data_IF_835540584975
#
_entry.id   IF_835540584975
#
_cell.length_a   1.000
_cell.length_b   1.000
_cell.length_c   1.000
_cell.angle_alpha   90.00
_cell.angle_beta   90.00
_cell.angle_gamma   90.00
#
_symmetry.space_group_name_H-M   'P 1'
#
loop_
_entity.id
_entity.type
_entity.pdbx_description
1 polymer ?
#
# COMPACT_ATOMS: atom_id res chain seq x y z
N UNK A 1 -0.64 -0.35 -19.83
CA UNK A 1 -0.25 -0.61 -17.87
C UNK A 1 0.43 -1.06 -18.24
N UNK A 2 2.13 -1.12 -17.59
CA UNK A 2 2.84 -2.18 -17.32
C UNK A 2 2.62 -2.78 -15.42
N UNK A 3 2.82 -3.59 -15.45
CA UNK A 3 2.63 -4.25 -14.03
C UNK A 3 3.77 -4.45 -13.65
N UNK A 4 4.94 -3.87 -13.00
CA UNK A 4 5.96 -4.51 -13.06
C UNK A 4 5.95 -5.13 -11.52
N UNK A 5 6.45 -6.81 -11.56
CA UNK A 5 6.20 -7.35 -10.53
C UNK A 5 7.75 -7.51 -9.77
N UNK A 6 8.05 -6.87 -8.73
CA UNK A 6 8.98 -6.68 -7.80
C UNK A 6 9.27 -8.16 -6.97
N UNK A 7 9.41 -8.70 -7.70
CA UNK A 7 9.35 -10.31 -6.90
C UNK A 7 10.67 -10.92 -7.45
N UNK A 8 11.60 -10.12 -6.39
CA UNK A 8 13.01 -10.73 -6.76
C UNK A 8 13.75 -11.00 -5.70
N UNK A 9 13.43 -10.99 -4.31
CA UNK A 9 14.26 -11.36 -2.91
C UNK A 9 13.24 -12.58 -2.49
N UNK A 10 13.64 -13.68 -2.93
CA UNK A 10 12.69 -14.82 -1.94
C UNK A 10 14.41 -15.15 -1.42
N UNK A 11 13.83 -14.79 0.14
CA UNK A 11 14.18 -15.76 1.07
C UNK A 11 13.18 -16.19 1.92
N UNK A 12 14.01 -17.68 1.39
CA UNK A 12 12.76 -18.72 2.24
C UNK A 12 12.60 -18.86 3.90
N UNK A 13 11.38 -17.79 4.36
CA UNK A 13 11.04 -18.26 5.63
C UNK A 13 10.05 -18.84 5.22
N UNK A 14 9.94 -20.27 6.09
CA UNK A 14 9.31 -21.57 6.23
C UNK A 14 7.99 -21.05 7.33
N UNK A 15 6.79 -21.03 6.58
CA UNK A 15 5.72 -20.97 7.40
C UNK A 15 5.18 -22.22 8.22
N UNK A 16 5.97 -21.45 9.54
CA UNK A 16 5.71 -22.04 11.18
C UNK A 16 4.28 -22.24 11.04
N UNK A 17 4.04 -23.50 11.38
CA UNK A 17 2.60 -24.19 12.07
C UNK A 17 3.03 -23.17 13.30
N UNK A 18 2.67 -22.50 13.88
CA UNK A 18 2.38 -22.66 15.69
C UNK A 18 1.40 -21.14 15.79
N UNK A 19 0.28 -21.85 16.58
CA UNK A 19 -0.70 -21.30 17.20
C UNK A 19 -0.55 -20.67 18.36
N UNK A 20 0.30 -19.22 17.73
CA UNK A 20 1.10 -18.51 19.11
C UNK A 20 -0.13 -17.14 19.12
N UNK A 21 -0.74 -16.48 19.94
CA UNK A 21 -1.37 -15.38 19.52
C UNK A 21 -0.25 -14.36 18.93
N UNK A 22 -1.38 -14.34 17.44
CA UNK A 22 -0.39 -13.23 16.37
C UNK A 22 -0.47 -12.23 17.16
N UNK A 23 0.80 -11.37 17.29
CA UNK A 23 0.77 -10.04 18.11
C UNK A 23 0.57 -9.50 16.88
N UNK A 24 -0.39 -8.23 16.17
CA UNK A 24 -0.70 -7.29 15.55
C UNK A 24 -0.45 -6.11 15.59
N UNK A 25 0.86 -6.00 17.04
CA UNK A 25 1.48 -4.66 17.34
C UNK A 25 2.10 -4.39 16.32
N UNK A 26 2.23 -4.75 14.91
CA UNK A 26 3.23 -4.00 13.76
C UNK A 26 1.59 -3.15 13.18
N UNK A 27 0.42 -3.89 13.24
CA UNK A 27 -0.52 -3.47 12.01
C UNK A 27 -0.93 -2.35 12.73
N UNK A 28 -1.04 -1.93 14.24
CA UNK A 28 -1.90 -1.18 14.65
C UNK A 28 -1.02 0.23 14.86
N UNK A 29 0.40 0.14 14.42
CA UNK A 29 0.96 0.93 14.72
C UNK A 29 1.10 2.00 13.89
N UNK A 30 1.04 3.06 14.19
CA UNK A 30 0.53 4.61 13.21
C UNK A 30 -0.77 4.36 12.53
N UNK A 31 -1.13 3.55 12.86
CA UNK A 31 -3.08 3.47 12.45
C UNK A 31 -4.25 4.57 13.66
N UNK A 32 -5.07 5.29 13.36
CA UNK A 32 -5.76 5.34 13.63
C UNK A 32 -7.20 4.83 13.52
N UNK A 33 -7.32 4.15 12.53
CA UNK A 33 -8.70 3.30 12.29
C UNK A 33 -8.47 1.90 11.39
N UNK A 34 -8.87 1.16 11.93
CA UNK A 34 -9.35 0.22 10.24
C UNK A 34 -9.99 -0.13 9.90
N UNK A 35 -10.98 -0.14 8.69
CA UNK A 35 -11.76 -0.23 8.20
C UNK A 35 -11.91 -1.85 7.48
N UNK A 36 -13.42 -2.75 7.44
CA UNK A 36 -14.46 -2.53 8.75
C UNK A 36 -13.69 -2.48 9.97
N UNK A 37 -14.87 -2.24 10.51
CA UNK A 37 -14.25 -2.15 12.50
C UNK A 37 -14.16 -3.79 12.96
N UNK A 38 -12.70 -3.87 13.04
CA UNK A 38 -12.52 -5.46 13.83
C UNK A 38 -13.77 -6.01 14.66
N UNK A 39 -14.05 -5.51 15.53
CA UNK A 39 -15.09 -5.37 16.71
C UNK A 39 -16.00 -5.93 16.37
N UNK A 40 -16.84 -4.79 15.64
CA UNK A 40 -18.11 -5.07 14.94
C UNK A 40 -18.92 -6.35 13.77
N UNK A 41 -17.46 -6.31 12.94
CA UNK A 41 -17.11 -7.34 12.05
C UNK A 41 -17.55 -8.76 11.92
N UNK A 42 -19.44 -8.70 11.91
CA UNK A 42 -20.04 -10.23 11.94
C UNK A 42 -19.25 -11.18 10.61
N UNK A 43 -18.69 -10.79 9.61
CA UNK A 43 -18.20 -11.43 8.78
C UNK A 43 -17.15 -11.54 9.07
N UNK A 44 -15.94 -12.87 9.51
CA UNK A 44 -14.60 -12.70 9.62
C UNK A 44 -13.90 -12.83 8.44
N UNK A 45 -14.56 -12.86 7.11
CA UNK A 45 -13.72 -12.63 5.96
C UNK A 45 -13.09 -10.99 5.70
N UNK A 46 -14.26 -10.18 6.46
CA UNK A 46 -14.32 -8.79 6.52
C UNK A 46 -13.52 -8.44 7.62
N UNK A 47 -12.36 -9.60 8.62
CA UNK A 47 -11.82 -8.68 9.72
C UNK A 47 -10.57 -8.79 9.50
N UNK A 48 -9.63 -8.22 9.62
CA UNK A 48 -8.50 -8.26 8.75
C UNK A 48 -7.34 -8.81 9.48
N UNK A 49 -7.63 -8.43 10.92
CA UNK A 49 -6.78 -9.51 11.78
C UNK A 49 -7.08 -11.22 12.11
N UNK A 50 -8.10 -11.47 11.92
CA UNK A 50 -8.86 -12.66 11.29
C UNK A 50 -8.07 -13.20 10.66
N UNK A 51 -8.31 -12.20 9.05
CA UNK A 51 -7.59 -12.69 7.80
C UNK A 51 -5.98 -12.89 7.97
N UNK A 52 -5.34 -12.20 8.75
CA UNK A 52 -3.95 -12.40 8.72
C UNK A 52 -3.37 -13.04 9.72
N UNK A 53 -4.73 -13.95 10.85
CA UNK A 53 -4.23 -15.12 12.35
C UNK A 53 -4.46 -16.71 10.61
N UNK A 54 -5.37 -16.63 9.85
CA UNK A 54 -5.69 -17.91 9.47
C UNK A 54 -5.21 -18.22 7.79
N UNK A 55 -4.77 -17.04 7.30
CA UNK A 55 -4.81 -17.06 5.63
C UNK A 55 -3.30 -18.58 6.15
N UNK A 56 -3.53 -18.95 5.16
CA UNK A 56 -2.39 -20.18 4.90
C UNK A 56 -1.48 -19.48 3.70
N UNK A 57 -1.89 -18.13 3.04
CA UNK A 57 -1.31 -17.89 1.43
C UNK A 57 -0.91 -15.87 2.01
N UNK A 58 0.51 -15.70 1.14
CA UNK A 58 0.29 -13.98 1.63
C UNK A 58 -0.68 -13.71 0.72
N UNK A 59 -1.27 -12.38 1.96
CA UNK A 59 -2.43 -11.73 1.43
C UNK A 59 -1.91 -10.62 0.19
N UNK A 60 -2.13 -10.19 -0.81
CA UNK A 60 -1.97 -8.70 -1.70
C UNK A 60 -2.35 -7.43 -1.34
N UNK A 61 -1.73 -6.57 -0.30
CA UNK A 61 -1.94 -5.86 0.41
C UNK A 61 -1.47 -4.60 -0.66
N UNK A 62 -2.66 -3.71 -1.08
CA UNK A 62 -2.45 -2.57 -2.40
C UNK A 62 -2.21 -1.16 -1.57
N UNK A 63 -1.52 -0.07 -2.53
CA UNK A 63 -1.35 0.95 -1.85
C UNK A 63 -1.22 1.71 -3.61
N UNK A 64 -2.33 2.81 -3.63
CA UNK A 64 -2.60 3.69 -4.59
C UNK A 64 -1.73 4.86 -4.66
N UNK A 65 -0.82 5.56 -5.37
CA UNK A 65 -0.41 6.65 -5.29
C UNK A 65 -0.40 7.39 -6.84
N UNK A 66 -0.49 8.78 -6.83
CA UNK A 66 -0.55 9.54 -7.77
C UNK A 66 0.45 10.63 -7.98
N UNK A 67 1.49 10.43 -9.08
CA UNK A 67 2.68 11.01 -8.91
C UNK A 67 2.52 12.49 -9.65
N UNK A 68 2.17 13.11 -8.45
CA UNK A 68 1.16 14.57 -8.90
C UNK A 68 2.84 15.67 -8.34
N UNK A 69 3.73 14.83 -8.86
CA UNK A 69 5.09 15.70 -8.38
C UNK A 69 6.25 14.93 -8.81
N UNK A 70 7.68 15.44 -8.73
CA UNK A 70 8.79 14.53 -8.91
C UNK A 70 9.14 14.06 -7.94
N UNK A 71 8.93 14.39 -6.45
CA UNK A 71 9.81 13.84 -5.57
C UNK A 71 8.63 13.44 -4.43
N UNK A 72 9.14 12.07 -3.62
CA UNK A 72 8.57 11.68 -2.62
C UNK A 72 8.71 12.73 -1.50
N UNK A 73 7.48 12.80 -0.90
CA UNK A 73 7.82 14.06 0.57
C UNK A 73 7.34 12.90 1.48
N UNK A 74 7.93 13.15 3.23
CA UNK A 74 7.38 12.44 4.40
C UNK A 74 5.65 12.07 4.39
N UNK A 75 5.24 12.93 3.85
CA UNK A 75 3.57 12.36 3.78
C UNK A 75 2.99 10.85 3.34
N UNK A 76 3.89 10.90 2.27
CA UNK A 76 4.37 9.57 0.96
C UNK A 76 5.00 8.26 2.03
N UNK A 77 5.30 8.83 2.75
CA UNK A 77 6.53 7.78 3.57
C UNK A 77 5.36 7.15 4.65
N UNK A 78 4.42 7.79 4.89
CA UNK A 78 3.77 7.23 6.06
C UNK A 78 2.89 5.62 5.42
N UNK A 79 1.97 5.99 4.38
CA UNK A 79 1.61 4.59 3.77
C UNK A 79 2.79 3.31 3.01
N UNK A 80 3.84 4.32 2.64
CA UNK A 80 5.02 3.14 1.97
C UNK A 80 5.13 2.60 3.35
N UNK A 81 5.16 2.97 4.67
CA UNK A 81 6.04 2.48 5.72
C UNK A 81 5.10 1.21 6.39
N UNK A 82 3.17 1.85 6.23
CA UNK A 82 2.75 0.87 6.22
C UNK A 82 2.42 -0.80 5.22
N UNK A 83 3.09 -0.31 4.39
CA UNK A 83 2.98 -1.29 3.18
C UNK A 83 4.34 -2.04 3.37
N UNK A 84 5.53 -1.84 3.89
CA UNK A 84 6.27 -2.20 3.85
C UNK A 84 6.59 -3.21 5.17
N UNK A 85 5.66 -2.88 6.19
CA UNK A 85 5.24 -3.41 7.37
C UNK A 85 4.53 -4.80 7.22
N UNK A 86 3.35 -4.85 6.14
CA UNK A 86 2.67 -6.21 5.97
C UNK A 86 3.81 -7.28 4.70
N UNK A 87 5.16 -6.49 3.60
CA UNK A 87 5.61 -7.18 3.40
C UNK A 87 7.15 -7.64 3.98
N UNK A 88 6.91 -7.32 5.71
CA UNK A 88 8.29 -7.67 6.85
C UNK A 88 7.37 -8.86 7.23
N UNK A 89 6.09 -8.86 7.52
CA UNK A 89 5.04 -9.83 7.97
C UNK A 89 4.67 -10.73 6.92
N UNK A 90 5.52 -10.93 5.40
CA UNK A 90 5.47 -12.02 4.59
C UNK A 90 4.21 -11.88 3.75
N UNK A 91 3.65 -10.65 3.64
CA UNK A 91 2.78 -10.29 2.35
C UNK A 91 3.13 -9.77 1.68
N UNK A 92 2.27 -9.81 0.05
CA UNK A 92 2.72 -9.27 -1.13
C UNK A 92 2.44 -7.92 -0.93
N UNK A 93 3.42 -6.96 -1.13
CA UNK A 93 3.23 -5.62 -1.35
C UNK A 93 2.87 -4.85 -3.01
N UNK A 94 1.48 -4.48 -2.87
CA UNK A 94 1.44 -4.21 -4.65
C UNK A 94 1.31 -2.49 -4.69
N UNK A 95 2.27 -1.77 -5.33
CA UNK A 95 1.89 -0.19 -5.55
C UNK A 95 1.73 -0.19 -7.30
N UNK A 96 0.24 0.44 -6.95
CA UNK A 96 -0.44 1.25 -8.17
C UNK A 96 0.17 2.62 -8.37
N UNK A 97 0.77 2.92 -9.63
CA UNK A 97 1.00 4.22 -9.36
C UNK A 97 -0.11 4.84 -10.54
N UNK A 98 -0.90 6.09 -10.35
CA UNK A 98 -1.67 6.63 -11.15
C UNK A 98 -1.22 7.34 -12.47
N UNK A 99 -1.71 6.91 -13.88
CA UNK A 99 -1.41 8.10 -14.62
C UNK A 99 -2.75 8.81 -14.98
N UNK A 100 -4.37 8.48 -15.53
CA UNK A 100 -4.57 9.41 -15.31
C UNK A 100 -5.65 10.28 -14.40
N UNK A 101 -5.52 9.44 -13.34
CA UNK A 101 -5.76 9.97 -11.62
C UNK A 101 -5.00 11.19 -11.86
N UNK A 102 -3.64 11.33 -11.87
CA UNK A 102 -2.86 12.47 -11.36
C UNK A 102 -3.03 13.41 -12.66
N UNK A 103 -3.95 13.10 -13.78
CA UNK A 103 -4.01 14.48 -14.82
C UNK A 103 -5.09 15.09 -14.40
N UNK A 104 -6.07 14.38 -13.94
CA UNK A 104 -7.39 15.06 -13.69
C UNK A 104 -7.23 16.15 -12.28
N UNK A 105 -6.61 15.56 -11.09
CA UNK A 105 -6.35 15.99 -9.77
C UNK A 105 -7.51 15.52 -8.62
N UNK A 106 -7.39 15.71 -7.95
CA UNK A 106 -8.40 15.38 -6.43
C UNK A 106 -9.14 16.64 -6.86
N UNK A 107 -10.77 15.93 -7.37
CA UNK A 107 -11.74 16.93 -7.09
C UNK A 107 -12.06 17.26 -5.84
N UNK A 108 -11.95 17.35 -4.45
CA UNK A 108 -12.28 16.99 -3.21
C UNK A 108 -11.21 18.54 -3.00
N UNK A 109 -10.27 18.73 -3.83
CA UNK A 109 -9.42 20.10 -3.13
C UNK A 109 -9.99 21.32 -3.07
N UNK A 110 -9.99 22.04 -2.05
CA UNK A 110 -10.45 23.64 -2.10
C UNK A 110 -9.59 24.17 -3.45
N UNK A 111 -10.41 24.84 -4.24
CA UNK A 111 -9.88 25.48 -5.26
C UNK A 111 -8.98 26.39 -5.35
N UNK A 112 -7.98 25.60 -5.90
CA UNK A 112 -7.20 25.92 -6.75
C UNK A 112 -7.14 25.40 -7.95
N UNK A 113 -6.92 25.74 -9.11
CA UNK A 113 -6.96 25.19 -10.43
C UNK A 113 -5.29 24.28 -10.68
N UNK A 114 -5.23 23.15 -9.91
CA UNK A 114 -4.46 22.44 -10.58
C UNK A 114 -4.16 22.68 -11.84
N UNK A 115 -2.50 23.02 -12.42
CA UNK A 115 -2.40 23.05 -13.56
C UNK A 115 -2.13 21.34 -14.02
N UNK A 116 -2.85 21.41 -14.75
CA UNK A 116 -3.04 19.52 -15.59
C UNK A 116 -1.39 19.57 -15.55
N UNK A 117 -1.07 18.39 -15.51
CA UNK A 117 0.14 17.66 -15.98
C UNK A 117 -0.12 16.86 -17.27
N UNK A 118 0.83 16.66 -18.20
CA UNK A 118 0.71 16.45 -19.39
C UNK A 118 1.34 14.92 -19.05
N UNK A 119 0.96 14.05 -20.11
CA UNK A 119 0.99 12.76 -20.17
C UNK A 119 2.34 12.64 -19.95
N UNK A 120 3.30 13.21 -20.50
CA UNK A 120 4.68 12.56 -20.15
C UNK A 120 4.97 13.50 -19.08
N UNK A 121 4.87 14.47 -18.44
CA UNK A 121 4.96 14.88 -17.03
C UNK A 121 4.92 13.64 -16.07
N UNK A 122 3.66 13.30 -16.18
CA UNK A 122 2.82 12.16 -15.34
C UNK A 122 4.07 11.17 -15.68
N UNK A 123 3.90 10.43 -16.76
CA UNK A 123 5.03 9.22 -16.43
C UNK A 123 6.84 9.52 -16.37
N UNK A 124 6.49 10.34 -16.68
CA UNK A 124 8.50 10.93 -15.61
C UNK A 124 8.23 10.99 -14.04
N UNK A 125 7.33 11.55 -13.50
CA UNK A 125 6.75 11.10 -11.87
C UNK A 125 6.69 10.29 -11.68
N UNK A 126 6.33 8.99 -12.00
CA UNK A 126 5.84 8.05 -11.93
C UNK A 126 7.23 6.89 -12.25
N UNK A 127 7.98 6.89 -13.11
CA UNK A 127 9.47 6.87 -13.02
C UNK A 127 9.97 7.01 -11.39
N UNK A 128 10.20 8.32 -11.69
CA UNK A 128 10.96 8.56 -10.40
C UNK A 128 10.37 8.23 -9.01
N UNK A 129 9.10 7.99 -8.93
CA UNK A 129 8.68 7.83 -7.90
C UNK A 129 8.81 6.19 -7.47
N UNK A 130 8.82 5.32 -8.91
CA UNK A 130 9.47 3.64 -8.93
C UNK A 130 10.94 3.75 -8.38
N UNK A 131 12.00 4.77 -8.69
CA UNK A 131 13.28 4.67 -7.97
C UNK A 131 13.81 4.79 -6.84
N UNK A 132 12.51 6.12 -6.37
CA UNK A 132 12.64 6.65 -5.00
C UNK A 132 12.26 5.50 -3.82
N UNK A 133 11.58 4.16 -4.21
CA UNK A 133 10.34 3.32 -3.64
C UNK A 133 11.39 2.11 -3.46
N UNK A 134 12.37 1.49 -4.51
CA UNK A 134 13.27 0.67 -4.46
C UNK A 134 14.31 0.49 -3.16
#
# INVERSE_FOLDING_TARGET
MSVTNLTSLKQDLAFGTATTKANFNWLRRGVSEIFPDQADSSNPSENLEYLLATTDRPLRVKLGIDPTGADIHLGHSIPVRKLRAFQDAGHTAVLIIGDFTARIGDPTGKSEVRRQLSEEMVAEHARTYIEQLQ
#
